data_IF_496072893498
#
_entry.id   IF_496072893498
#
_cell.length_a   1.000
_cell.length_b   1.000
_cell.length_c   1.000
_cell.angle_alpha   90.00
_cell.angle_beta   90.00
_cell.angle_gamma   90.00
#
_symmetry.space_group_name_H-M   'P 1'
#
loop_
_entity.id
_entity.type
_entity.pdbx_description
1 polymer ?
#
# COMPACT_ATOMS: atom_id res chain seq x y z
N UNK A 1 18.49 -19.27 -5.89
CA UNK A 1 18.70 -18.03 -7.17
C UNK A 1 17.50 -18.01 -7.38
N UNK A 2 17.18 -16.51 -7.65
CA UNK A 2 16.26 -15.86 -7.92
C UNK A 2 16.12 -14.75 -9.42
N UNK A 3 15.18 -14.98 -9.72
CA UNK A 3 15.06 -14.30 -11.50
C UNK A 3 13.64 -13.92 -11.25
N UNK A 4 14.05 -12.38 -11.84
CA UNK A 4 12.92 -11.83 -11.77
C UNK A 4 12.83 -11.55 -13.43
N UNK A 5 11.95 -11.29 -13.62
CA UNK A 5 11.69 -10.70 -15.27
C UNK A 5 10.75 -9.45 -15.36
N UNK A 6 10.71 -9.04 -16.09
CA UNK A 6 9.83 -7.63 -16.64
C UNK A 6 9.68 -7.39 -17.80
N UNK A 7 9.01 -7.59 -18.85
CA UNK A 7 9.14 -7.49 -20.38
C UNK A 7 10.22 -7.67 -20.72
N UNK A 8 11.54 -6.56 -21.02
CA UNK A 8 12.86 -6.79 -21.53
C UNK A 8 14.19 -6.60 -20.36
N UNK A 9 13.17 -6.26 -18.69
CA UNK A 9 14.26 -6.15 -17.71
C UNK A 9 14.28 -7.11 -17.23
N UNK A 10 15.36 -7.81 -16.64
CA UNK A 10 15.80 -9.30 -15.62
C UNK A 10 16.95 -8.86 -14.70
N UNK A 11 16.38 -9.22 -13.39
CA UNK A 11 17.40 -8.92 -12.42
C UNK A 11 18.01 -10.68 -11.94
N UNK A 12 18.49 -10.72 -11.45
CA UNK A 12 19.16 -12.43 -10.78
C UNK A 12 19.71 -11.86 -9.50
N UNK A 13 19.37 -12.43 -8.48
CA UNK A 13 20.08 -12.42 -7.23
C UNK A 13 20.31 -13.90 -6.43
N UNK A 14 20.99 -14.28 -5.39
CA UNK A 14 21.10 -14.92 -4.71
C UNK A 14 22.28 -14.95 -3.87
N UNK A 15 23.04 -16.56 -3.27
CA UNK A 15 23.77 -16.58 -2.11
C UNK A 15 25.19 -16.44 -2.60
N UNK A 16 25.15 -17.30 -3.89
CA UNK A 16 26.31 -17.29 -4.30
C UNK A 16 26.39 -16.80 -5.91
N UNK A 17 27.43 -16.26 -5.84
CA UNK A 17 28.81 -15.14 -7.20
C UNK A 17 28.22 -15.82 -8.64
N UNK A 18 29.10 -16.88 -8.08
CA UNK A 18 29.50 -17.80 -9.29
C UNK A 18 28.25 -18.66 -9.90
N UNK A 19 27.17 -18.60 -9.41
CA UNK A 19 25.66 -18.97 -9.74
C UNK A 19 24.70 -18.02 -10.55
N UNK A 20 25.23 -16.93 -9.89
CA UNK A 20 24.44 -15.71 -10.96
C UNK A 20 25.32 -15.57 -12.27
N UNK A 21 26.67 -15.47 -12.38
CA UNK A 21 27.59 -15.44 -13.64
C UNK A 21 27.26 -16.18 -14.14
N UNK A 22 27.00 -17.37 -13.63
CA UNK A 22 26.66 -18.77 -14.50
C UNK A 22 25.35 -18.73 -15.42
N UNK A 23 24.14 -18.13 -14.96
CA UNK A 23 22.99 -17.94 -15.10
C UNK A 23 22.94 -16.96 -16.09
N UNK A 24 23.74 -15.67 -16.23
CA UNK A 24 23.73 -14.53 -16.61
C UNK A 24 24.22 -15.18 -18.04
N UNK A 25 25.31 -15.30 -17.84
CA UNK A 25 25.94 -16.49 -19.28
C UNK A 25 25.32 -17.38 -20.08
N UNK A 26 24.14 -17.73 -19.40
CA UNK A 26 23.69 -18.82 -20.59
C UNK A 26 22.49 -18.31 -20.61
N UNK A 27 21.79 -16.66 -20.34
CA UNK A 27 20.72 -16.12 -20.68
C UNK A 27 21.11 -15.07 -21.94
N UNK A 28 22.77 -15.22 -22.06
CA UNK A 28 23.42 -14.34 -22.99
C UNK A 28 23.27 -15.07 -23.94
N UNK A 29 23.52 -16.78 -23.96
CA UNK A 29 23.67 -17.54 -24.88
C UNK A 29 22.51 -17.26 -25.97
N UNK A 30 21.61 -17.29 -25.24
CA UNK A 30 19.65 -17.08 -26.19
C UNK A 30 19.57 -15.51 -26.53
N UNK A 31 19.85 -14.76 -25.91
CA UNK A 31 19.26 -13.66 -25.55
C UNK A 31 20.92 -12.36 -26.19
N UNK A 32 20.29 -11.38 -26.78
CA UNK A 32 21.14 -10.49 -26.66
C UNK A 32 20.86 -9.20 -25.15
N UNK A 33 21.98 -9.29 -24.78
CA UNK A 33 21.58 -9.07 -23.19
C UNK A 33 22.67 -7.82 -23.25
N UNK A 34 22.50 -6.63 -22.38
CA UNK A 34 22.93 -5.78 -22.02
C UNK A 34 23.17 -5.10 -20.57
N UNK A 35 24.17 -5.61 -20.00
CA UNK A 35 24.32 -5.08 -18.15
C UNK A 35 24.23 -3.77 -18.13
N UNK A 36 23.36 -3.51 -17.36
CA UNK A 36 23.07 -2.39 -16.79
C UNK A 36 23.98 -2.28 -15.20
N UNK A 37 24.33 -1.06 -15.54
CA UNK A 37 24.99 0.03 -14.24
C UNK A 37 24.54 -0.25 -12.68
N UNK A 38 24.57 -0.76 -11.55
CA UNK A 38 24.67 -0.69 -10.40
C UNK A 38 23.23 -0.13 -9.97
N UNK A 39 23.19 1.54 -10.63
CA UNK A 39 22.62 2.54 -9.71
C UNK A 39 21.96 2.83 -10.77
N UNK A 40 21.43 2.19 -11.86
CA UNK A 40 20.34 2.41 -12.99
C UNK A 40 19.12 2.08 -12.08
N UNK A 41 18.00 2.67 -12.48
CA UNK A 41 16.58 2.79 -12.16
C UNK A 41 16.28 1.30 -12.63
N UNK A 42 15.57 0.25 -11.68
CA UNK A 42 15.23 -0.72 -11.92
C UNK A 42 13.59 -0.38 -12.14
N UNK A 43 12.61 -1.12 -13.48
CA UNK A 43 11.43 -0.38 -13.12
C UNK A 43 11.39 1.05 -12.91
N UNK A 44 12.07 1.69 -13.12
CA UNK A 44 11.83 3.49 -12.80
C UNK A 44 11.68 3.65 -11.48
N UNK A 45 12.30 2.87 -10.65
CA UNK A 45 12.61 2.88 -9.12
C UNK A 45 13.86 2.89 -8.94
N UNK A 46 14.38 4.31 -7.95
CA UNK A 46 15.80 3.59 -7.71
C UNK A 46 16.51 2.98 -6.49
N UNK A 47 16.97 2.00 -6.66
CA UNK A 47 17.55 1.37 -5.31
C UNK A 47 18.87 1.76 -4.75
N UNK A 48 19.26 2.06 -3.89
CA UNK A 48 20.55 2.60 -3.35
C UNK A 48 20.37 1.52 -2.56
N UNK A 49 21.69 0.90 -2.29
CA UNK A 49 22.40 0.94 -1.37
C UNK A 49 23.36 1.92 -0.69
N UNK A 50 23.35 1.96 0.53
CA UNK A 50 23.70 2.90 1.66
C UNK A 50 25.23 2.47 2.14
N UNK A 51 25.98 3.10 2.92
CA UNK A 51 26.99 2.62 3.04
C UNK A 51 26.71 1.89 4.71
N UNK A 52 26.15 1.86 5.23
CA UNK A 52 25.10 1.00 6.23
C UNK A 52 25.05 -0.54 5.88
N UNK A 53 25.10 -0.75 4.71
CA UNK A 53 23.92 -1.76 3.74
C UNK A 53 22.27 -2.14 3.88
N UNK A 54 21.53 -0.90 4.54
CA UNK A 54 20.31 -0.68 4.12
C UNK A 54 19.98 -0.25 2.68
N UNK A 55 19.17 -0.51 2.50
CA UNK A 55 18.37 -0.52 1.19
C UNK A 55 17.42 0.74 0.85
N UNK A 56 17.77 1.60 0.29
CA UNK A 56 16.75 3.01 0.10
C UNK A 56 15.86 2.43 -1.51
N UNK A 57 14.76 2.47 -1.23
CA UNK A 57 13.61 2.49 -2.59
C UNK A 57 13.70 3.76 -2.52
N UNK A 58 13.62 4.28 -3.91
CA UNK A 58 12.85 5.84 -3.88
C UNK A 58 12.53 5.71 -5.46
N UNK A 59 11.53 7.33 -6.45
CA UNK A 59 11.36 7.48 -7.25
C UNK A 59 12.00 8.47 -7.63
N UNK A 60 12.52 9.80 -7.18
CA UNK A 60 12.88 10.88 -7.21
C UNK A 60 12.86 11.57 -8.23
N UNK A 61 13.00 10.82 -9.44
CA UNK A 61 13.78 11.51 -10.88
C UNK A 61 11.70 11.41 -11.67
N UNK A 62 11.60 10.28 -11.31
CA UNK A 62 10.05 10.07 -12.15
C UNK A 62 9.30 10.97 -11.03
N UNK A 63 9.46 11.64 -9.68
CA UNK A 63 8.29 12.82 -9.34
C UNK A 63 8.79 13.93 -9.92
N UNK A 64 10.03 14.19 -10.39
CA UNK A 64 10.06 15.20 -11.19
C UNK A 64 9.54 15.65 -12.15
N UNK A 65 9.65 14.37 -13.26
CA UNK A 65 8.89 14.65 -14.67
C UNK A 65 7.44 14.40 -14.34
N UNK A 66 7.06 14.22 -13.11
CA UNK A 66 5.26 14.02 -12.91
C UNK A 66 5.01 15.75 -12.45
N UNK A 67 5.60 16.21 -11.62
CA UNK A 67 5.49 17.22 -11.03
C UNK A 67 5.85 18.71 -12.59
N UNK A 68 6.83 18.48 -13.39
CA UNK A 68 7.11 19.03 -15.06
C UNK A 68 5.38 18.55 -15.78
N UNK A 69 5.41 17.51 -15.81
CA UNK A 69 4.58 16.94 -16.74
C UNK A 69 2.58 18.32 -15.83
N UNK A 70 2.46 18.05 -15.00
CA UNK A 70 1.32 18.82 -14.53
C UNK A 70 1.85 20.66 -13.84
N UNK A 71 2.73 20.84 -14.24
CA UNK A 71 3.08 22.55 -14.20
C UNK A 71 3.00 22.25 -12.82
N UNK A 72 3.26 21.60 -11.71
CA UNK A 72 3.43 21.96 -10.53
C UNK A 72 4.90 21.70 -9.96
N UNK A 73 5.84 21.76 -10.79
CA UNK A 73 7.24 22.00 -10.25
C UNK A 73 7.15 23.54 -9.37
N UNK A 74 6.69 24.55 -9.40
CA UNK A 74 7.11 25.79 -9.28
C UNK A 74 5.96 26.34 -7.83
N UNK A 75 5.11 25.15 -7.96
CA UNK A 75 3.80 25.21 -6.96
C UNK A 75 4.27 25.36 -5.44
N UNK A 76 3.57 26.30 -4.45
CA UNK A 76 4.03 26.30 -2.51
C UNK A 76 3.33 24.76 -2.53
N UNK A 77 4.31 23.87 -1.84
CA UNK A 77 4.23 22.57 -0.76
C UNK A 77 2.98 22.74 -0.32
N UNK A 78 2.33 21.15 0.19
CA UNK A 78 1.59 21.09 0.86
C UNK A 78 1.97 20.03 2.33
N UNK A 79 1.95 19.74 3.20
CA UNK A 79 1.95 19.08 4.24
C UNK A 79 1.83 17.95 4.29
N UNK A 80 0.36 17.39 3.95
CA UNK A 80 -0.09 16.18 3.99
C UNK A 80 -0.52 16.22 2.39
N UNK A 81 -0.90 14.50 2.22
CA UNK A 81 -1.46 14.17 1.13
C UNK A 81 -3.16 14.70 0.54
N UNK A 82 -3.93 14.77 1.52
CA UNK A 82 -4.76 15.21 1.45
C UNK A 82 -5.33 16.40 2.80
N UNK A 83 -6.45 17.18 2.69
CA UNK A 83 -6.63 18.04 3.37
C UNK A 83 -7.62 17.42 4.55
N UNK A 84 -7.71 17.37 5.98
CA UNK A 84 -8.35 16.57 6.59
C UNK A 84 -9.56 17.61 6.51
N UNK A 85 -10.62 16.10 6.84
CA UNK A 85 -12.22 16.71 6.63
C UNK A 85 -12.44 16.57 5.21
N UNK A 86 -12.03 16.34 4.06
CA UNK A 86 -12.14 17.02 2.85
C UNK A 86 -13.51 15.79 2.58
N UNK A 87 -14.59 16.46 1.61
CA UNK A 87 -15.64 15.55 0.90
C UNK A 87 -16.07 15.91 -0.09
N UNK A 88 -15.67 14.91 -1.08
CA UNK A 88 -16.27 15.32 -2.06
C UNK A 88 -17.20 14.51 -2.81
N UNK A 89 -18.24 15.03 -3.69
CA UNK A 89 -19.83 14.45 -3.97
C UNK A 89 -19.66 14.44 -4.96
N UNK A 90 -20.11 13.62 -5.66
CA UNK A 90 -20.53 13.57 -6.79
C UNK A 90 -21.08 14.85 -7.92
N UNK A 91 -20.59 15.19 -8.73
CA UNK A 91 -21.19 16.42 -9.21
C UNK A 91 -22.25 16.41 -10.51
N UNK A 92 -23.68 16.51 -10.58
CA UNK A 92 -24.22 16.42 -12.12
C UNK A 92 -23.88 17.58 -13.10
N UNK A 93 -23.14 18.54 -12.48
CA UNK A 93 -22.96 19.33 -13.25
C UNK A 93 -21.52 19.20 -14.21
N UNK A 94 -21.40 19.92 -15.75
CA UNK A 94 -20.47 20.14 -16.38
C UNK A 94 -19.52 20.70 -16.17
N UNK A 95 -18.74 20.72 -15.70
CA UNK A 95 -17.41 21.93 -15.10
C UNK A 95 -16.90 22.87 -16.43
N UNK A 96 -18.25 23.97 -16.53
CA UNK A 96 -17.19 24.73 -17.76
C UNK A 96 -16.33 25.94 -16.71
N UNK A 97 -15.07 25.92 -17.10
CA UNK A 97 -14.11 26.78 -16.86
C UNK A 97 -13.47 27.04 -15.58
N UNK A 98 -12.28 27.01 -15.53
CA UNK A 98 -11.35 27.53 -14.61
C UNK A 98 -9.48 26.98 -14.84
N UNK A 99 -9.63 25.83 -15.43
CA UNK A 99 -8.14 25.60 -15.40
C UNK A 99 -8.52 24.78 -17.50
N UNK A 100 -7.60 25.39 -18.43
CA UNK A 100 -7.42 24.79 -19.67
C UNK A 100 -6.57 23.62 -19.52
N UNK A 101 -6.06 22.72 -18.64
CA UNK A 101 -5.16 21.65 -18.34
C UNK A 101 -6.43 20.42 -18.04
N UNK A 102 -7.29 21.21 -16.89
CA UNK A 102 -8.27 20.05 -16.40
C UNK A 102 -9.19 19.43 -18.05
N UNK A 103 -8.87 18.08 -18.15
CA UNK A 103 -9.95 17.02 -18.94
C UNK A 103 -9.99 15.67 -17.71
N UNK A 104 -10.68 14.72 -18.01
CA UNK A 104 -11.13 13.61 -17.37
C UNK A 104 -9.52 12.71 -17.84
N UNK A 105 -10.03 13.04 -19.14
CA UNK A 105 -8.05 12.30 -19.18
C UNK A 105 -6.91 12.78 -18.46
N UNK A 106 -6.66 13.85 -18.25
CA UNK A 106 -5.76 14.57 -17.86
C UNK A 106 -5.52 13.78 -16.08
N UNK A 107 -6.94 14.33 -15.73
CA UNK A 107 -7.12 13.87 -14.31
C UNK A 107 -6.75 11.87 -14.44
N UNK A 108 -7.11 11.26 -14.87
CA UNK A 108 -6.63 9.57 -15.01
C UNK A 108 -5.45 9.51 -15.17
N UNK A 109 -4.38 10.43 -16.25
CA UNK A 109 -2.87 9.97 -15.80
C UNK A 109 -2.47 10.74 -14.97
N UNK A 110 -3.01 11.80 -14.02
CA UNK A 110 -1.98 12.29 -13.08
C UNK A 110 -2.74 11.01 -11.71
N UNK A 111 -4.08 10.45 -11.31
CA UNK A 111 -4.20 9.34 -11.20
C UNK A 111 -3.58 7.80 -11.12
N UNK A 112 -3.10 7.90 -12.10
CA UNK A 112 -2.28 6.78 -13.25
C UNK A 112 -0.88 6.93 -12.43
N UNK A 113 -0.09 8.04 -12.61
CA UNK A 113 1.32 8.59 -12.20
C UNK A 113 1.36 8.42 -10.64
N UNK A 114 0.37 8.73 -9.99
CA UNK A 114 0.56 9.05 -9.21
C UNK A 114 -0.03 7.34 -7.97
N UNK A 115 -0.76 6.59 -8.92
CA UNK A 115 -0.73 5.30 -8.30
C UNK A 115 0.57 4.53 -8.39
N UNK A 116 1.13 4.21 -9.43
CA UNK A 116 2.64 4.32 -9.77
C UNK A 116 3.09 4.71 -8.30
N UNK A 117 4.12 5.30 -8.20
CA UNK A 117 4.38 6.45 -7.23
C UNK A 117 3.94 4.84 -5.82
N UNK A 118 2.68 4.82 -5.46
CA UNK A 118 1.88 4.20 -4.55
C UNK A 118 2.07 2.69 -4.33
N UNK A 119 2.10 2.06 -5.46
CA UNK A 119 2.66 0.41 -6.20
C UNK A 119 4.09 0.62 -5.34
N UNK A 120 4.64 1.50 -5.27
CA UNK A 120 6.36 1.07 -6.09
C UNK A 120 7.10 1.44 -4.55
N UNK A 121 6.98 2.90 -3.76
CA UNK A 121 7.43 3.65 -2.93
C UNK A 121 7.01 4.19 -1.88
N UNK A 122 5.59 4.38 -2.04
CA UNK A 122 4.90 5.65 -1.52
C UNK A 122 3.69 5.44 -0.82
N UNK A 123 3.53 3.93 0.44
CA UNK A 123 2.23 4.01 0.74
C UNK A 123 1.33 5.28 1.59
N UNK A 124 1.84 6.24 2.00
CA UNK A 124 1.51 7.32 2.50
C UNK A 124 0.30 8.23 1.47
N UNK A 125 0.65 7.50 0.22
CA UNK A 125 -0.62 8.73 -0.44
C UNK A 125 -1.49 7.12 -0.90
N UNK A 126 -1.64 6.81 -0.67
CA UNK A 126 -2.39 4.96 -0.73
C UNK A 126 -3.81 5.44 -0.97
N UNK A 127 -4.36 6.04 0.43
CA UNK A 127 -5.70 6.60 0.93
C UNK A 127 -6.10 7.89 0.08
N UNK A 128 -5.19 8.83 -0.71
CA UNK A 128 -5.36 9.91 -0.77
C UNK A 128 -5.94 9.66 -2.33
N UNK A 129 -4.69 8.62 -2.85
CA UNK A 129 -5.26 8.01 -4.53
C UNK A 129 -6.40 7.16 -4.79
N UNK A 130 -6.49 6.46 -3.55
CA UNK A 130 -7.74 5.47 -3.98
C UNK A 130 -9.39 6.35 -3.56
N UNK A 131 -9.19 7.14 -2.83
CA UNK A 131 -10.32 8.29 -2.87
C UNK A 131 -10.34 8.59 -3.71
N UNK A 132 -9.79 9.96 -4.46
CA UNK A 132 -9.94 10.19 -5.79
C UNK A 132 -10.53 9.17 -6.80
N UNK A 133 -9.70 8.17 -7.33
CA UNK A 133 -10.09 7.70 -8.18
C UNK A 133 -11.36 6.73 -7.99
N UNK A 134 -12.14 7.06 -6.84
CA UNK A 134 -13.86 6.68 -7.02
C UNK A 134 -14.25 7.96 -8.13
N UNK A 135 -13.67 8.65 -8.09
CA UNK A 135 -14.30 9.59 -9.68
C UNK A 135 -14.08 9.85 -10.84
N UNK A 136 -13.20 8.08 -10.78
CA UNK A 136 -12.39 8.72 -12.33
C UNK A 136 -13.46 8.63 -13.74
N UNK A 137 -15.15 8.01 -13.47
CA UNK A 137 -15.83 7.97 -14.60
C UNK A 137 -16.32 9.37 -14.71
N UNK A 138 -16.25 10.40 -13.71
CA UNK A 138 -16.57 11.60 -13.86
C UNK A 138 -16.09 12.75 -12.93
N UNK A 139 -14.78 12.50 -12.97
CA UNK A 139 -14.29 14.00 -12.19
C UNK A 139 -14.42 15.31 -12.36
N UNK A 140 -14.67 16.04 -11.60
CA UNK A 140 -14.93 17.35 -11.53
C UNK A 140 -13.89 18.43 -11.13
N UNK A 141 -14.06 20.09 -10.95
CA UNK A 141 -13.23 20.90 -10.69
C UNK A 141 -12.36 20.32 -9.33
N UNK A 142 -13.15 20.12 -8.03
CA UNK A 142 -12.64 19.94 -7.01
C UNK A 142 -12.11 18.74 -6.49
N UNK A 143 -12.46 17.72 -7.69
CA UNK A 143 -11.47 16.08 -8.03
C UNK A 143 -9.95 16.70 -8.46
N UNK A 144 -9.97 17.50 -9.42
CA UNK A 144 -9.03 18.20 -9.82
C UNK A 144 -7.91 19.07 -9.27
N UNK A 145 -8.38 19.87 -8.50
CA UNK A 145 -8.27 20.98 -7.09
C UNK A 145 -7.27 19.90 -5.37
N UNK A 146 -7.83 18.83 -5.23
CA UNK A 146 -7.35 17.77 -4.90
C UNK A 146 -6.18 16.80 -5.10
N UNK A 147 -6.44 16.27 -6.29
CA UNK A 147 -5.34 15.69 -7.19
C UNK A 147 -4.41 16.74 -7.46
N UNK A 148 -4.27 18.14 -7.69
CA UNK A 148 -3.31 18.82 -7.38
C UNK A 148 -3.01 19.49 -6.04
N UNK A 149 -3.38 19.28 -5.09
CA UNK A 149 -2.93 18.79 -3.73
C UNK A 149 -2.10 18.04 -3.47
N UNK A 150 -2.08 16.56 -4.02
CA UNK A 150 -1.54 15.70 -3.46
C UNK A 150 -0.25 16.33 -4.22
N UNK A 151 -0.08 16.00 -5.49
CA UNK A 151 1.21 16.28 -6.05
C UNK A 151 1.98 17.81 -5.67
N UNK A 152 1.80 18.57 -4.90
CA UNK A 152 2.22 19.83 -3.51
C UNK A 152 3.10 19.17 -2.90
N UNK A 153 2.32 17.96 -2.05
CA UNK A 153 2.77 17.25 -1.12
C UNK A 153 3.77 15.78 -1.69
N UNK A 154 3.65 15.64 -2.70
CA UNK A 154 4.85 14.66 -3.44
C UNK A 154 5.40 15.63 -3.52
N UNK A 155 6.09 16.75 -4.12
CA UNK A 155 6.81 17.84 -4.44
C UNK A 155 7.24 18.31 -2.86
N UNK A 156 7.17 18.10 -1.80
CA UNK A 156 7.32 18.65 0.09
C UNK A 156 8.21 17.50 0.08
N UNK A 157 8.06 15.81 -0.33
CA UNK A 157 8.00 14.87 0.08
C UNK A 157 9.12 13.97 -1.29
N UNK A 158 9.89 14.51 -1.70
CA UNK A 158 10.34 14.10 -3.35
C UNK A 158 11.30 13.24 -2.82
N UNK A 159 12.46 13.37 -1.84
CA UNK A 159 13.15 12.33 -1.29
C UNK A 159 12.02 11.23 -0.18
N UNK A 160 11.06 11.06 0.15
CA UNK A 160 10.87 9.70 1.09
C UNK A 160 10.52 9.03 -0.15
N UNK A 161 10.62 7.57 0.26
CA UNK A 161 10.76 6.41 0.08
C UNK A 161 10.92 5.43 1.20
N UNK A 162 10.58 3.87 0.95
CA UNK A 162 11.15 2.74 1.87
C UNK A 162 12.35 2.14 2.51
N UNK A 163 13.08 2.49 3.19
CA UNK A 163 14.19 2.29 3.69
C UNK A 163 14.36 0.70 4.55
N UNK A 164 15.17 -0.44 3.78
CA UNK A 164 14.55 -1.68 4.32
C UNK A 164 16.44 -1.70 5.01
N UNK A 165 16.25 -2.38 6.34
CA UNK A 165 17.43 -1.98 7.50
C UNK A 165 18.23 -3.74 7.06
N UNK A 166 19.51 -3.61 6.60
CA UNK A 166 20.43 -4.67 6.86
C UNK A 166 19.90 -5.55 8.17
N UNK A 167 20.52 -4.28 9.09
CA UNK A 167 20.01 -5.80 10.42
C UNK A 167 18.62 -5.83 10.69
N UNK A 168 18.78 -7.35 10.67
CA UNK A 168 17.25 -8.07 11.61
C UNK A 168 16.87 -7.74 12.48
N UNK A 169 15.97 -7.33 12.82
CA UNK A 169 15.04 -7.20 14.43
C UNK A 169 14.45 -8.22 14.56
N UNK A 170 14.20 -9.21 15.53
CA UNK A 170 13.61 -10.52 15.26
C UNK A 170 13.12 -11.22 14.17
N UNK A 171 13.73 -11.25 13.03
CA UNK A 171 13.48 -12.34 11.78
C UNK A 171 12.56 -12.22 10.59
N UNK A 172 12.40 -12.75 10.56
CA UNK A 172 11.82 -12.31 8.66
C UNK A 172 10.50 -13.27 9.06
N UNK A 173 9.50 -12.24 10.03
CA UNK A 173 8.16 -12.29 10.43
C UNK A 173 7.38 -11.08 10.06
N UNK A 174 6.30 -11.73 8.84
CA UNK A 174 5.70 -9.99 8.74
C UNK A 174 4.81 -10.02 10.18
N UNK A 175 4.54 -8.38 10.12
CA UNK A 175 3.99 -7.94 11.27
C UNK A 175 2.59 -7.17 10.56
N UNK A 176 1.26 -7.31 10.59
CA UNK A 176 0.61 -6.65 9.71
C UNK A 176 -0.33 -5.54 10.63
N UNK A 177 -0.76 -4.21 9.98
CA UNK A 177 -1.95 -3.38 10.73
C UNK A 177 -3.35 -3.51 10.21
N UNK A 178 -4.21 -3.31 10.42
CA UNK A 178 -5.41 -3.20 9.52
C UNK A 178 -6.11 -2.29 10.47
N UNK A 179 -6.87 -1.48 9.38
CA UNK A 179 -8.05 -0.66 9.93
C UNK A 179 -9.19 -0.44 9.16
N UNK A 180 -10.12 -0.10 9.12
CA UNK A 180 -11.45 0.48 7.87
C UNK A 180 -11.88 1.84 8.96
N UNK A 181 -12.39 2.98 7.73
CA UNK A 181 -13.29 3.73 8.30
C UNK A 181 -14.40 3.31 8.78
N UNK A 182 -15.22 3.86 9.60
CA UNK A 182 -16.69 3.49 9.96
C UNK A 182 -17.23 4.89 8.74
N UNK A 183 -17.94 4.36 7.90
CA UNK A 183 -18.96 5.15 7.05
C UNK A 183 -18.41 6.33 6.97
N UNK A 184 -17.55 6.16 6.23
CA UNK A 184 -17.05 7.64 5.75
C UNK A 184 -18.03 8.37 4.77
N UNK A 185 -17.87 9.46 4.47
CA UNK A 185 -18.63 10.29 3.87
C UNK A 185 -18.91 9.81 1.72
N UNK A 186 -18.62 8.57 2.29
CA UNK A 186 -19.40 7.67 0.23
C UNK A 186 -20.26 7.71 0.38
N UNK A 187 -20.87 7.94 -0.96
CA UNK A 187 -22.06 8.54 -1.24
C UNK A 187 -22.85 7.28 -0.94
N UNK A 188 -22.54 5.58 -1.24
CA UNK A 188 -22.68 4.21 -1.13
C UNK A 188 -22.50 3.94 0.08
N UNK A 189 -22.33 4.62 1.21
CA UNK A 189 -21.92 3.98 2.60
C UNK A 189 -21.04 2.92 2.61
N UNK A 190 -20.20 2.86 1.93
CA UNK A 190 -18.52 1.27 2.05
C UNK A 190 -17.87 2.15 2.43
N UNK A 191 -17.46 1.60 3.87
CA UNK A 191 -16.16 1.63 4.27
C UNK A 191 -14.97 1.39 3.15
N UNK A 192 -13.98 1.97 3.94
CA UNK A 192 -12.23 2.04 3.33
C UNK A 192 -11.80 0.95 4.54
N UNK A 193 -11.62 -0.21 3.42
CA UNK A 193 -10.28 -1.07 4.12
C UNK A 193 -9.09 -0.42 4.20
N UNK A 194 -8.19 -0.45 5.29
CA UNK A 194 -6.45 0.34 4.98
C UNK A 194 -5.82 -1.43 5.23
N UNK A 195 -4.94 -1.27 4.91
CA UNK A 195 -3.72 -2.72 5.91
C UNK A 195 -2.14 -2.44 5.37
N UNK A 196 -1.78 -2.67 6.56
CA UNK A 196 0.17 -2.34 5.98
C UNK A 196 1.06 -3.51 6.65
N UNK A 197 1.67 -4.14 5.94
CA UNK A 197 1.86 -5.10 6.03
C UNK A 197 3.86 -5.05 6.40
N UNK A 198 4.16 -5.15 7.51
CA UNK A 198 6.04 -4.29 7.63
C UNK A 198 6.63 -5.70 7.52
N UNK A 199 8.20 -6.07 7.43
CA UNK A 199 9.07 -7.04 7.39
C UNK A 199 10.21 -6.17 8.09
N UNK A 200 10.91 -6.81 9.28
CA UNK A 200 11.95 -5.77 9.72
C UNK A 200 11.54 -4.34 9.99
N UNK A 201 10.52 -3.83 9.90
CA UNK A 201 10.12 -2.71 10.22
C UNK A 201 9.66 -1.66 9.31
N UNK A 202 9.71 -2.26 8.03
CA UNK A 202 9.59 -1.77 6.71
C UNK A 202 8.45 -2.40 6.03
N UNK A 203 7.83 -1.44 5.15
CA UNK A 203 6.44 -1.63 4.32
C UNK A 203 7.18 -2.32 3.38
N UNK A 204 5.86 -3.75 3.34
CA UNK A 204 6.07 -4.74 2.07
C UNK A 204 5.24 -5.10 1.04
N UNK A 205 4.11 -4.86 1.87
CA UNK A 205 2.87 -5.10 1.31
C UNK A 205 1.72 -4.29 1.71
N UNK A 206 1.34 -3.13 1.39
CA UNK A 206 -0.14 -2.29 1.31
C UNK A 206 -1.17 -2.02 1.24
N UNK A 207 -2.32 -1.40 1.33
CA UNK A 207 -3.68 -1.35 0.13
C UNK A 207 -4.47 -0.06 1.15
N UNK A 208 -5.25 0.13 0.16
CA UNK A 208 -6.37 1.33 0.53
C UNK A 208 -7.10 0.75 -0.14
N UNK A 209 -8.62 0.48 0.40
CA UNK A 209 -9.46 0.09 -0.52
C UNK A 209 -10.88 0.31 -0.05
N UNK A 210 -11.64 0.92 -0.88
CA UNK A 210 -12.93 0.91 -0.70
C UNK A 210 -13.50 -0.46 -0.93
N UNK A 211 -14.69 -0.73 0.56
CA UNK A 211 -14.71 -2.21 -0.03
C UNK A 211 -15.72 -2.73 -0.34
N UNK A 212 -16.51 -3.81 -0.64
CA UNK A 212 -16.99 -4.39 -2.10
C UNK A 212 -18.62 -3.95 -1.26
N UNK A 213 -18.75 -4.63 0.05
CA UNK A 213 -20.47 -4.34 0.72
C UNK A 213 -20.34 -3.71 1.68
N UNK A 214 -21.37 -2.89 2.43
CA UNK A 214 -21.64 -2.13 3.09
C UNK A 214 -21.63 -2.92 4.39
N UNK A 215 -21.12 -2.65 5.37
CA UNK A 215 -20.63 -3.24 6.85
C UNK A 215 -22.06 -2.46 7.69
N UNK A 216 -22.67 -3.29 8.25
CA UNK A 216 -23.56 -3.09 9.59
C UNK A 216 -23.20 -2.41 10.80
N UNK A 217 -21.74 -2.31 11.36
CA UNK A 217 -21.44 -2.20 12.28
C UNK A 217 -20.00 -1.65 11.82
N UNK A 218 -19.07 -0.99 13.26
CA UNK A 218 -17.79 -0.68 12.70
C UNK A 218 -17.10 -2.09 13.17
N UNK A 219 -17.40 -2.58 13.64
CA UNK A 219 -16.58 -4.20 14.59
C UNK A 219 -16.95 -5.24 12.82
N UNK A 220 -17.76 -5.34 11.88
CA UNK A 220 -18.17 -5.52 10.67
C UNK A 220 -17.01 -5.28 9.58
N UNK A 221 -16.69 -3.77 9.73
CA UNK A 221 -15.78 -3.00 9.00
C UNK A 221 -14.56 -3.47 9.22
N UNK A 222 -14.15 -3.18 10.35
CA UNK A 222 -12.89 -3.77 10.69
C UNK A 222 -12.58 -5.26 10.43
N UNK A 223 -13.67 -6.02 11.11
CA UNK A 223 -12.86 -7.42 10.50
C UNK A 223 -13.32 -7.77 8.91
N UNK A 224 -13.71 -6.74 8.23
CA UNK A 224 -13.57 -7.03 6.83
C UNK A 224 -11.68 -7.03 6.86
N UNK A 225 -11.43 -5.95 6.86
CA UNK A 225 -10.17 -5.36 7.10
C UNK A 225 -8.84 -6.36 7.78
N UNK A 226 -9.94 -6.50 8.81
CA UNK A 226 -8.45 -7.62 8.99
C UNK A 226 -8.36 -9.05 8.84
N UNK A 227 -9.56 -9.37 8.16
CA UNK A 227 -9.69 -10.94 7.14
C UNK A 227 -8.73 -10.16 5.43
N UNK A 228 -9.12 -9.16 5.10
CA UNK A 228 -7.83 -9.13 4.40
C UNK A 228 -6.45 -8.92 4.02
N UNK A 229 -6.26 -8.23 5.59
CA UNK A 229 -4.73 -8.06 6.11
C UNK A 229 -4.47 -9.85 5.79
N UNK A 230 -5.09 -10.02 6.81
CA UNK A 230 -4.85 -11.67 6.85
C UNK A 230 -4.54 -12.74 5.80
N UNK A 231 -5.19 -12.83 4.92
CA UNK A 231 -5.29 -13.59 3.68
C UNK A 231 -3.57 -12.98 3.02
N UNK A 232 -3.85 -11.36 2.82
CA UNK A 232 -2.33 -11.04 2.18
C UNK A 232 -1.27 -10.96 2.93
N UNK A 233 -1.27 -11.50 4.54
CA UNK A 233 0.04 -12.06 4.76
C UNK A 233 0.34 -13.55 4.95
N UNK A 234 -0.87 -14.00 4.92
CA UNK A 234 -0.64 -15.73 4.80
C UNK A 234 0.39 -16.31 3.41
N UNK A 235 -0.22 -15.33 2.29
CA UNK A 235 0.53 -15.20 0.93
C UNK A 235 1.74 -14.20 0.62
N UNK A 236 1.83 -13.81 1.54
CA UNK A 236 3.30 -13.10 2.11
C UNK A 236 4.35 -14.25 2.84
N UNK A 237 3.48 -15.05 3.75
CA UNK A 237 4.12 -16.64 4.29
C UNK A 237 4.36 -17.47 3.16
N UNK A 238 3.60 -17.41 2.57
CA UNK A 238 4.40 -18.47 1.63
C UNK A 238 5.08 -18.30 0.52
N UNK A 239 4.78 -17.05 0.22
CA UNK A 239 6.41 -16.51 -0.63
C UNK A 239 7.26 -16.61 -0.41
N UNK A 240 7.71 -16.45 1.44
CA UNK A 240 8.57 -15.99 1.89
C UNK A 240 10.00 -18.08 2.23
N UNK A 241 8.50 -18.53 2.07
CA UNK A 241 8.57 -20.41 2.31
C UNK A 241 9.09 -20.61 1.04
N UNK A 242 8.31 -20.66 -0.11
CA UNK A 242 8.53 -20.86 -1.26
C UNK A 242 9.80 -20.29 -1.95
N UNK A 243 10.61 -19.05 -1.30
CA UNK A 243 11.72 -18.88 -1.92
C UNK A 243 12.53 -19.18 -0.65
N UNK A 244 12.53 -19.90 -0.01
CA UNK A 244 13.50 -20.82 0.98
C UNK A 244 13.86 -19.94 1.78
N UNK A 245 13.52 -18.66 2.35
CA UNK A 245 14.04 -17.82 3.33
C UNK A 245 13.16 -17.78 4.74
N UNK A 246 12.65 -18.54 4.72
CA UNK A 246 12.03 -19.50 6.46
C UNK A 246 12.10 -20.88 6.21
N UNK A 247 12.31 -21.51 7.20
CA UNK A 247 11.96 -23.33 7.14
C UNK A 247 10.58 -23.10 7.74
N UNK A 248 9.91 -24.24 6.86
CA UNK A 248 8.73 -24.68 7.36
C UNK A 248 7.45 -23.52 7.42
N UNK A 249 6.51 -24.12 6.35
CA UNK A 249 4.86 -23.26 6.47
C UNK A 249 4.66 -22.79 7.63
N UNK A 250 4.58 -23.67 8.98
CA UNK A 250 3.64 -24.35 9.66
C UNK A 250 4.07 -22.91 10.98
N UNK A 251 5.17 -22.47 10.89
CA UNK A 251 5.60 -21.45 12.05
C UNK A 251 5.77 -20.34 12.39
N UNK A 252 5.89 -19.39 11.45
CA UNK A 252 5.37 -18.06 11.12
C UNK A 252 3.61 -17.55 11.44
N UNK A 253 3.32 -17.75 12.77
CA UNK A 253 2.59 -17.44 13.47
C UNK A 253 2.84 -15.65 13.66
N UNK A 254 1.83 -15.10 12.26
CA UNK A 254 2.02 -14.10 12.15
C UNK A 254 1.13 -13.03 12.77
N UNK A 255 1.65 -11.78 13.70
CA UNK A 255 0.90 -10.94 14.31
C UNK A 255 0.30 -9.94 13.41
N UNK A 256 -1.28 -9.87 13.63
CA UNK A 256 -2.19 -8.95 13.36
C UNK A 256 -2.57 -7.84 13.79
N UNK A 257 -2.32 -6.69 14.16
CA UNK A 257 -2.45 -5.57 14.83
C UNK A 257 -3.87 -4.45 14.24
N UNK A 258 -4.69 -4.72 15.31
CA UNK A 258 -6.27 -3.94 15.02
C UNK A 258 -6.54 -3.15 16.21
N UNK A 259 -7.06 -2.65 16.07
CA UNK A 259 -7.68 -1.68 16.92
C UNK A 259 -8.82 -1.48 17.77
N UNK A 260 -9.95 -2.72 16.80
CA UNK A 260 -11.39 -2.67 17.40
C UNK A 260 -11.04 -4.22 17.92
N UNK A 261 -11.15 -3.81 19.27
CA UNK A 261 -11.29 -5.55 20.29
C UNK A 261 -13.11 -6.41 19.89
N UNK A 262 -13.97 -5.95 18.91
CA UNK A 262 -14.96 -6.44 18.90
C UNK A 262 -14.19 -7.33 18.16
N UNK A 263 -13.60 -7.13 16.56
CA UNK A 263 -13.03 -7.68 15.93
C UNK A 263 -12.22 -8.69 15.98
N UNK A 264 -11.58 -8.90 17.05
CA UNK A 264 -10.91 -9.69 17.89
C UNK A 264 -11.57 -10.42 18.51
N UNK A 265 -12.21 -9.97 19.84
CA UNK A 265 -13.10 -11.80 19.81
C UNK A 265 -14.08 -11.97 19.22
N UNK A 266 -14.57 -11.35 17.83
CA UNK A 266 -15.48 -12.78 16.92
C UNK A 266 -14.60 -13.23 15.91
N UNK A 267 -13.10 -13.21 15.94
CA UNK A 267 -12.08 -13.60 14.97
C UNK A 267 -11.78 -15.15 15.85
N UNK A 268 -11.48 -14.74 17.81
CA UNK A 268 -11.60 -15.46 18.59
C UNK A 268 -12.61 -16.36 18.42
N UNK A 269 -14.13 -16.11 18.03
CA UNK A 269 -15.27 -17.27 18.48
C UNK A 269 -15.89 -16.89 19.88
N UNK A 270 -15.75 -15.92 20.90
CA UNK A 270 -16.20 -15.37 21.68
C UNK A 270 -17.13 -14.44 21.62
N UNK A 271 -17.54 -13.95 20.41
CA UNK A 271 -18.50 -12.91 20.34
C UNK A 271 -19.61 -14.11 19.40
N UNK A 272 -20.18 -14.89 19.07
CA UNK A 272 -20.77 -15.28 18.08
C UNK A 272 -22.06 -15.28 18.83
N UNK A 273 -22.76 -13.80 18.12
CA UNK A 273 -24.04 -13.74 18.49
C UNK A 273 -25.01 -13.58 17.76
N UNK A 274 -26.22 -13.69 17.44
CA UNK A 274 -26.96 -13.46 16.70
C UNK A 274 -27.11 -12.21 15.33
N UNK A 275 -26.33 -11.02 15.98
CA UNK A 275 -25.61 -10.29 14.61
C UNK A 275 -24.47 -10.27 13.93
N UNK A 276 -23.56 -11.71 14.51
CA UNK A 276 -22.33 -12.09 13.71
C UNK A 276 -22.23 -12.81 12.93
N UNK A 277 -23.56 -13.44 12.35
CA UNK A 277 -24.01 -14.53 11.34
C UNK A 277 -24.38 -14.01 10.25
N UNK A 278 -24.34 -12.37 9.51
CA UNK A 278 -24.70 -11.60 8.81
C UNK A 278 -23.72 -11.62 7.95
N UNK A 279 -22.34 -12.05 8.76
CA UNK A 279 -21.01 -11.52 8.34
C UNK A 279 -20.91 -12.36 7.14
N UNK A 280 -20.17 -12.21 5.31
CA UNK A 280 -20.38 -12.75 4.85
C UNK A 280 -19.36 -14.10 4.88
N UNK A 281 -19.53 -15.15 4.44
CA UNK A 281 -18.71 -16.38 4.44
C UNK A 281 -17.24 -16.15 4.25
N UNK A 282 -16.97 -15.50 3.11
CA UNK A 282 -16.03 -15.07 2.79
C UNK A 282 -14.86 -14.60 3.69
N UNK A 283 -15.31 -13.51 4.68
CA UNK A 283 -14.19 -13.18 5.78
C UNK A 283 -14.46 -13.93 7.04
N UNK A 284 -14.88 -15.58 7.40
CA UNK A 284 -14.85 -16.29 7.94
C UNK A 284 -13.26 -17.36 8.14
N UNK A 285 -12.58 -16.71 6.97
CA UNK A 285 -11.08 -17.35 6.93
C UNK A 285 -10.38 -16.86 7.79
N UNK A 286 -10.44 -15.26 8.37
CA UNK A 286 -9.93 -14.95 9.43
C UNK A 286 -10.27 -15.96 11.06
N UNK A 287 -11.27 -16.14 11.07
CA UNK A 287 -11.29 -17.26 12.57
C UNK A 287 -10.68 -18.33 11.98
N UNK A 288 -10.31 -19.20 11.19
CA UNK A 288 -10.09 -20.37 10.85
C UNK A 288 -8.43 -20.37 10.88
N UNK A 289 -8.22 -19.02 9.96
CA UNK A 289 -6.35 -18.71 9.78
C UNK A 289 -6.43 -18.84 11.95
N UNK A 290 -6.95 -17.92 12.43
CA UNK A 290 -6.90 -17.94 13.81
C UNK A 290 -6.92 -19.23 14.95
N UNK A 291 -7.79 -19.91 14.67
CA UNK A 291 -8.16 -21.29 15.43
C UNK A 291 -7.12 -22.07 14.96
N UNK A 292 -5.80 -21.78 13.63
CA UNK A 292 -5.26 -23.21 13.25
C UNK A 292 -3.81 -22.58 13.72
N UNK A 293 -3.80 -21.60 14.70
CA UNK A 293 -2.66 -20.36 15.08
C UNK A 293 -2.08 -20.15 14.13
N UNK A 294 -2.61 -19.74 12.65
CA UNK A 294 -1.39 -19.07 11.49
C UNK A 294 -1.41 -17.30 11.35
N UNK A 295 -2.95 -17.04 12.55
CA UNK A 295 -2.55 -15.33 12.79
C UNK A 295 -3.12 -15.38 14.29
N UNK A 296 -1.87 -14.64 15.04
CA UNK A 296 -2.24 -13.93 15.73
C UNK A 296 -2.79 -12.90 16.15
N UNK A 297 -4.11 -12.38 16.86
CA UNK A 297 -4.78 -11.06 16.73
C UNK A 297 -3.56 -9.85 18.00
N UNK A 298 -3.54 -9.08 17.56
CA UNK A 298 -3.11 -7.92 19.17
C UNK A 298 -3.94 -6.95 18.55
N UNK A 299 -4.23 -6.75 19.95
CA UNK A 299 -4.90 -4.95 19.86
C UNK A 299 -3.63 -3.94 20.33
N UNK A 300 -4.07 -2.95 19.04
CA UNK A 300 -3.18 -1.79 19.16
C UNK A 300 -3.73 -0.29 19.57
N UNK A 301 -3.33 0.31 20.25
CA UNK A 301 -4.33 1.77 20.31
C UNK A 301 -4.07 2.65 19.32
N UNK A 302 -5.44 3.08 19.06
CA UNK A 302 -5.52 3.71 17.44
C UNK A 302 -4.79 4.77 17.42
N UNK A 303 -4.32 5.39 18.04
CA UNK A 303 -2.95 6.58 18.21
C UNK A 303 -1.44 5.78 17.47
N UNK A 304 -1.53 4.48 17.28
CA UNK A 304 -0.66 3.46 17.10
C UNK A 304 -0.85 2.68 16.15
N UNK A 305 -1.71 2.85 15.72
CA UNK A 305 -2.34 1.96 14.38
C UNK A 305 -1.70 3.03 13.11
N UNK A 306 -0.73 2.27 12.34
CA UNK A 306 0.11 3.18 11.45
C UNK A 306 -0.97 2.49 10.13
N UNK A 307 -1.86 1.88 10.25
CA UNK A 307 -2.96 1.41 9.03
C UNK A 307 -4.28 2.43 9.08
N UNK A 308 -4.27 3.62 9.79
CA UNK A 308 -5.25 4.70 10.03
C UNK A 308 -4.55 5.67 8.59
N UNK A 309 -3.72 6.01 9.04
CA UNK A 309 -3.43 6.56 7.66
C UNK A 309 -3.83 6.03 6.44
N UNK A 310 -4.44 4.99 6.04
CA UNK A 310 -4.44 4.87 5.07
C UNK A 310 -6.41 3.94 4.61
N UNK A 311 -7.13 4.65 5.64
CA UNK A 311 -8.37 4.74 5.69
C UNK A 311 -9.23 6.03 5.58
N UNK A 312 -7.86 7.19 6.32
CA UNK A 312 -8.59 8.51 6.20
C UNK A 312 -7.60 9.32 6.19
N UNK A 313 -8.47 10.62 5.92
CA UNK A 313 -6.84 11.94 5.80
C UNK A 313 -6.85 12.10 7.06
N UNK A 314 -5.27 12.26 7.65
CA UNK A 314 -5.11 12.47 9.05
C UNK A 314 -4.46 14.10 8.66
N UNK A 315 -4.68 14.48 10.73
CA UNK A 315 -4.16 15.92 10.58
C UNK A 315 -2.62 15.77 11.04
N UNK A 316 -2.14 16.94 9.99
CA UNK A 316 -0.61 17.07 10.59
C UNK A 316 0.11 16.31 11.24
N UNK A 317 0.03 16.75 12.69
CA UNK A 317 0.66 15.77 13.66
C UNK A 317 0.91 14.36 13.45
N UNK A 318 -0.42 13.86 13.50
CA UNK A 318 -0.79 12.30 13.64
C UNK A 318 -0.48 11.86 12.36
N UNK A 319 0.38 12.40 10.76
CA UNK A 319 1.02 11.77 9.78
C UNK A 319 1.75 11.93 9.81
N UNK A 320 2.34 13.06 10.35
CA UNK A 320 4.12 13.05 10.05
C UNK A 320 4.63 12.19 11.06
#
# INVERSE_FOLDING_TARGET
>A
IYLTLHVDDCRVTGPQEQQLDWILAEIAKRFETKDVEENKPYLGMEVKRQMNGDLAVTQNRYIDEILEDFGMDKVNPASTPMAAGIRLEFSPDEDSGLDDDFTATRYRQGLGSLQYLVSSSRPDLAFAVNYLSRFNSRPHKECWAALKHVLRYVKKTKDHGILYKKEMIGGLSPVAYSDSDWAGADPQYKSTTGYIILLNGSPISWRSQRQTSVAKSTTEAEYIAASEAACEVIWLNDMLFDAGLVEGKAKVCSHLRVDNKGAIDLAKGESLTRRSRHIEIRYHILRDLVEKGEIMMEHVGSTANIADGLTKPLARPAFE
#
